data_IF_972155269613
#
_entry.id   IF_972155269613
#
_cell.length_a   1.000
_cell.length_b   1.000
_cell.length_c   1.000
_cell.angle_alpha   90.00
_cell.angle_beta   90.00
_cell.angle_gamma   90.00
#
_symmetry.space_group_name_H-M   'P 1'
#
loop_
_entity.id
_entity.type
_entity.pdbx_description
1 polymer ?
#
# COMPACT_ATOMS: atom_id res chain seq x y z
N UNK A 1 -16.85 -34.44 14.95
CA UNK A 1 -17.07 -34.78 13.71
C UNK A 1 -15.29 -34.76 12.50
N UNK A 2 -14.53 -35.30 12.11
CA UNK A 2 -13.36 -35.25 11.88
C UNK A 2 -13.39 -34.96 10.04
N UNK A 3 -12.91 -33.94 9.01
CA UNK A 3 -13.10 -33.83 8.08
C UNK A 3 -11.73 -34.50 7.38
N UNK A 4 -11.48 -35.50 6.24
CA UNK A 4 -9.72 -35.61 5.82
C UNK A 4 -10.26 -34.91 4.48
N UNK A 5 -9.32 -34.25 4.03
CA UNK A 5 -9.37 -33.48 2.82
C UNK A 5 -8.15 -34.04 2.12
N UNK A 6 -7.97 -34.47 1.09
CA UNK A 6 -6.89 -35.10 0.14
C UNK A 6 -6.96 -34.08 -0.77
N UNK A 7 -5.53 -33.78 -1.73
CA UNK A 7 -5.39 -32.97 -2.68
C UNK A 7 -4.28 -33.78 -3.33
N UNK A 8 -4.91 -33.92 -5.07
CA UNK A 8 -3.68 -34.18 -6.12
C UNK A 8 -3.84 -33.48 -6.68
N UNK A 9 -2.57 -33.25 -7.44
CA UNK A 9 -2.08 -32.21 -8.51
C UNK A 9 -2.74 -32.99 -10.19
N UNK A 10 -3.98 -32.36 -10.28
CA UNK A 10 -4.71 -32.98 -11.59
C UNK A 10 -3.19 -32.74 -13.08
N UNK A 11 -2.38 -32.36 -12.85
CA UNK A 11 -2.08 -31.51 -14.19
C UNK A 11 -0.48 -30.99 -13.81
N UNK A 12 0.37 -30.99 -14.65
CA UNK A 12 1.47 -29.69 -13.93
C UNK A 12 1.08 -28.25 -15.29
N UNK A 13 0.97 -27.16 -14.74
CA UNK A 13 0.46 -26.20 -15.91
C UNK A 13 -1.06 -25.37 -15.56
N UNK A 14 -1.28 -24.41 -16.14
CA UNK A 14 -2.56 -23.17 -15.39
C UNK A 14 -2.30 -22.44 -16.09
N UNK A 15 -3.22 -21.49 -15.86
CA UNK A 15 -2.75 -20.16 -16.00
C UNK A 15 -2.11 -19.26 -15.74
N UNK A 16 -1.29 -18.61 -15.57
CA UNK A 16 -0.41 -17.56 -15.13
C UNK A 16 0.44 -18.32 -14.10
N UNK A 17 0.80 -19.45 -14.78
CA UNK A 17 2.69 -20.30 -14.81
C UNK A 17 3.71 -19.27 -14.79
N UNK A 18 4.29 -19.32 -14.06
CA UNK A 18 5.89 -18.40 -13.81
C UNK A 18 6.93 -18.81 -14.61
N UNK A 19 6.68 -18.73 -15.68
CA UNK A 19 8.07 -19.22 -16.71
C UNK A 19 8.86 -19.12 -16.97
N UNK A 20 9.66 -17.96 -15.71
CA UNK A 20 10.97 -17.63 -15.39
C UNK A 20 11.01 -18.05 -14.33
N UNK A 21 11.45 -19.38 -13.64
CA UNK A 21 11.97 -19.29 -12.10
C UNK A 21 12.79 -18.01 -11.41
N UNK A 22 12.52 -17.40 -10.24
CA UNK A 22 13.62 -16.52 -9.57
C UNK A 22 14.16 -17.61 -8.90
N UNK A 23 15.68 -17.26 -8.64
CA UNK A 23 16.39 -17.93 -8.56
C UNK A 23 16.35 -17.32 -6.75
N UNK A 24 15.81 -16.59 -6.36
CA UNK A 24 15.58 -15.76 -4.81
C UNK A 24 14.40 -15.17 -4.71
N UNK A 25 13.71 -15.32 -3.27
CA UNK A 25 12.43 -14.21 -2.91
C UNK A 25 13.28 -13.40 -1.85
N UNK A 26 12.89 -11.77 -2.68
CA UNK A 26 13.04 -10.40 -1.64
C UNK A 26 12.28 -10.61 -0.56
N UNK A 27 12.71 -10.55 0.64
CA UNK A 27 12.90 -10.43 2.05
C UNK A 27 11.35 -9.96 1.68
N UNK A 28 10.75 -8.68 1.37
CA UNK A 28 9.75 -8.39 1.70
C UNK A 28 8.37 -9.13 1.08
N UNK A 29 8.75 -9.90 0.28
CA UNK A 29 7.65 -10.84 -0.32
C UNK A 29 7.18 -12.33 0.95
N UNK A 30 8.63 -12.36 1.88
CA UNK A 30 8.28 -13.80 2.57
C UNK A 30 7.07 -13.52 3.23
N UNK A 31 7.08 -12.99 3.82
CA UNK A 31 6.12 -13.08 4.95
C UNK A 31 4.08 -13.19 4.37
N UNK A 32 4.55 -12.22 3.20
CA UNK A 32 3.18 -12.59 2.23
C UNK A 32 2.70 -13.70 1.81
N UNK A 33 4.18 -14.18 1.14
CA UNK A 33 3.82 -15.41 0.57
C UNK A 33 3.57 -16.57 1.67
N UNK A 34 4.14 -16.31 2.60
CA UNK A 34 4.17 -17.54 3.55
C UNK A 34 2.54 -17.19 4.54
N UNK A 35 1.74 -16.31 4.06
CA UNK A 35 0.96 -16.30 4.89
C UNK A 35 -0.14 -16.46 3.68
N UNK A 36 0.10 -15.83 2.17
CA UNK A 36 -1.33 -16.29 1.36
C UNK A 36 -1.20 -17.93 0.90
N UNK A 37 0.21 -18.18 0.56
CA UNK A 37 -0.04 -19.51 -0.18
C UNK A 37 0.29 -20.86 0.88
N UNK A 38 -0.59 -21.86 0.99
CA UNK A 38 -0.83 -22.51 2.09
C UNK A 38 0.65 -24.05 1.63
N UNK A 39 1.11 -23.94 0.89
CA UNK A 39 2.27 -24.58 0.14
C UNK A 39 3.60 -23.46 0.06
N UNK A 40 3.42 -22.77 0.58
CA UNK A 40 4.89 -21.91 0.74
C UNK A 40 5.87 -22.51 1.46
N UNK A 41 6.47 -23.57 1.30
CA UNK A 41 7.58 -24.23 2.14
C UNK A 41 8.94 -23.34 1.99
N UNK A 42 9.78 -22.83 2.33
CA UNK A 42 10.67 -22.14 2.57
C UNK A 42 11.29 -23.37 2.14
N UNK A 43 11.67 -24.06 1.35
CA UNK A 43 12.38 -24.77 0.62
C UNK A 43 14.40 -24.41 1.98
N UNK A 44 14.61 -25.53 2.52
CA UNK A 44 15.68 -25.65 3.62
C UNK A 44 17.11 -24.79 2.30
N UNK A 45 16.86 -23.72 2.26
CA UNK A 45 18.43 -22.65 1.77
C UNK A 45 17.77 -22.57 0.24
N UNK A 46 16.39 -21.73 -0.04
CA UNK A 46 17.24 -20.75 -1.22
C UNK A 46 17.40 -18.93 0.02
N UNK A 47 18.55 -18.48 -0.40
CA UNK A 47 18.95 -17.72 0.16
C UNK A 47 17.55 -16.30 0.00
N UNK A 48 17.06 -15.87 1.12
CA UNK A 48 16.34 -15.19 1.40
C UNK A 48 17.49 -13.83 0.81
N UNK A 49 17.79 -12.99 -0.36
CA UNK A 49 18.58 -12.19 -0.37
C UNK A 49 18.62 -11.26 0.85
N UNK A 50 19.65 -11.10 1.37
CA UNK A 50 19.70 -10.21 2.62
C UNK A 50 19.46 -8.26 1.91
N UNK A 51 20.13 -8.59 1.08
CA UNK A 51 19.42 -6.80 -0.14
C UNK A 51 18.15 -7.04 -0.38
N UNK A 52 18.03 -5.45 -0.07
CA UNK A 52 16.35 -5.08 -0.33
C UNK A 52 15.96 -4.83 -1.62
N UNK A 53 15.20 -5.47 -2.21
CA UNK A 53 14.49 -4.83 -3.59
C UNK A 53 14.66 -3.59 -3.83
N UNK A 54 14.62 -3.17 -5.14
CA UNK A 54 14.81 -2.08 -5.89
C UNK A 54 13.47 -1.05 -5.87
N UNK A 55 13.75 0.08 -5.69
CA UNK A 55 12.57 1.49 -5.97
C UNK A 55 12.83 2.36 -6.98
N UNK A 56 11.77 2.17 -7.22
CA UNK A 56 11.37 3.56 -8.47
C UNK A 56 11.23 4.65 -8.29
N UNK A 57 11.61 5.66 -8.55
CA UNK A 57 10.61 6.95 -7.65
C UNK A 57 9.96 7.83 -9.49
N UNK A 58 9.20 7.77 -9.73
CA UNK A 58 8.27 8.64 -10.95
C UNK A 58 7.81 9.76 -10.46
N UNK A 59 8.65 10.79 -11.08
CA UNK A 59 8.49 12.05 -10.50
C UNK A 59 8.17 13.00 -11.67
N UNK A 60 6.81 14.13 -11.24
CA UNK A 60 7.08 15.23 -12.23
C UNK A 60 7.90 16.49 -12.21
N UNK A 61 8.49 16.24 -13.19
CA UNK A 61 9.83 17.21 -13.01
C UNK A 61 9.80 18.40 -11.73
N UNK A 62 9.27 19.04 -11.59
CA UNK A 62 8.59 20.49 -10.80
C UNK A 62 8.94 19.66 -9.32
N UNK A 63 8.88 18.20 -9.03
CA UNK A 63 9.23 17.82 -7.68
C UNK A 63 10.19 17.18 -7.33
N UNK A 64 11.07 17.27 -8.52
CA UNK A 64 12.46 16.41 -8.55
C UNK A 64 13.59 16.67 -7.47
N UNK A 65 13.80 18.22 -6.93
CA UNK A 65 14.16 18.52 -5.78
C UNK A 65 13.52 18.13 -4.54
N UNK A 66 12.42 18.25 -4.20
CA UNK A 66 11.55 17.77 -2.83
C UNK A 66 11.63 16.67 -2.94
N UNK A 67 12.38 15.60 -3.85
CA UNK A 67 12.00 14.10 -3.07
C UNK A 67 13.79 13.58 -3.55
N UNK A 68 14.35 14.59 -2.83
CA UNK A 68 15.89 14.37 -3.48
C UNK A 68 16.31 13.39 -1.59
N UNK A 69 16.08 14.23 -0.59
CA UNK A 69 15.68 14.03 1.00
C UNK A 69 15.35 12.62 1.35
N UNK A 70 14.00 12.10 0.60
CA UNK A 70 13.67 10.72 0.51
C UNK A 70 14.11 9.49 -0.06
N UNK A 71 14.61 10.06 -1.33
CA UNK A 71 15.58 8.89 -1.79
C UNK A 71 16.46 8.47 -1.39
N UNK A 72 17.29 9.61 -0.77
CA UNK A 72 18.50 9.73 0.04
C UNK A 72 18.29 8.71 1.12
N UNK A 73 17.63 9.20 1.37
CA UNK A 73 17.32 8.12 3.09
C UNK A 73 16.56 6.69 2.59
N UNK A 74 15.81 6.52 1.34
CA UNK A 74 15.72 5.19 0.78
C UNK A 74 17.10 4.59 1.33
N UNK A 75 18.04 4.96 0.08
CA UNK A 75 19.46 4.39 0.35
C UNK A 75 20.33 4.28 1.33
N UNK A 76 20.03 5.34 2.42
CA UNK A 76 20.74 5.38 3.57
C UNK A 76 20.43 3.43 4.36
N UNK A 77 18.75 2.92 3.71
CA UNK A 77 18.52 2.16 4.61
C UNK A 77 18.75 0.51 3.51
N UNK A 78 19.60 1.08 3.10
CA UNK A 78 20.00 -0.19 2.01
C UNK A 78 18.69 -0.33 0.57
N UNK A 79 18.03 0.37 0.10
CA UNK A 79 17.10 0.25 -0.50
C UNK A 79 17.89 1.06 -1.69
N UNK A 80 17.92 0.03 -2.72
CA UNK A 80 18.40 0.82 -4.42
C UNK A 80 17.08 1.92 -4.98
N UNK A 81 17.75 3.10 -4.59
CA UNK A 81 16.74 3.90 -5.49
C UNK A 81 16.60 4.89 -6.61
N UNK A 82 15.95 4.76 -7.57
CA UNK A 82 16.81 5.55 -8.89
C UNK A 82 15.58 6.27 -8.84
N UNK A 83 15.56 7.16 -9.39
CA UNK A 83 14.65 8.74 -9.66
C UNK A 83 14.60 8.66 -11.01
N UNK A 84 13.42 9.04 -11.82
CA UNK A 84 13.57 9.42 -13.13
C UNK A 84 12.59 10.55 -13.06
N UNK A 85 12.14 11.41 -13.73
CA UNK A 85 11.59 12.90 -14.39
C UNK A 85 11.02 11.88 -15.36
N UNK A 86 9.25 12.19 -15.21
CA UNK A 86 8.51 12.11 -16.03
C UNK A 86 8.50 12.07 -17.72
N UNK A 87 9.02 13.37 -17.90
CA UNK A 87 9.51 14.16 -19.13
C UNK A 87 10.31 13.26 -19.73
N UNK A 88 11.38 12.35 -19.10
CA UNK A 88 12.08 11.41 -19.84
C UNK A 88 11.55 9.92 -19.92
N UNK A 89 10.46 9.88 -19.45
CA UNK A 89 9.52 8.22 -20.04
C UNK A 89 8.51 8.63 -20.66
N UNK A 90 7.78 10.23 -20.82
CA UNK A 90 6.48 10.32 -21.25
C UNK A 90 5.63 10.46 -20.55
N UNK A 91 4.62 11.39 -20.27
CA UNK A 91 3.02 11.23 -19.19
C UNK A 91 2.05 10.89 -19.79
N UNK A 92 2.34 9.73 -20.01
CA UNK A 92 0.64 8.61 -20.57
C UNK A 92 0.38 7.31 -20.09
N UNK A 93 -0.37 6.83 -19.72
CA UNK A 93 -0.65 4.93 -19.73
C UNK A 93 0.50 4.36 -19.74
N UNK A 94 0.46 3.77 -21.26
CA UNK A 94 1.45 3.39 -22.12
C UNK A 94 2.56 3.50 -21.91
N UNK A 95 3.02 4.63 -21.74
CA UNK A 95 4.90 5.02 -21.62
C UNK A 95 5.07 4.86 -20.08
N UNK A 96 4.67 5.11 -18.98
CA UNK A 96 4.55 4.93 -17.84
C UNK A 96 4.49 3.33 -17.28
N UNK A 97 3.79 2.73 -17.58
CA UNK A 97 3.16 1.20 -17.37
C UNK A 97 4.25 0.34 -18.42
N UNK A 98 5.22 0.88 -19.68
CA UNK A 98 6.46 0.25 -20.93
C UNK A 98 7.36 0.22 -19.54
N UNK A 99 7.62 1.59 -19.02
CA UNK A 99 8.83 2.11 -18.77
C UNK A 99 9.03 1.01 -17.08
N UNK A 100 7.68 0.99 -16.27
CA UNK A 100 7.59 0.10 -15.12
C UNK A 100 8.12 -1.82 -15.32
N UNK A 101 7.52 -1.84 -16.84
CA UNK A 101 7.81 -3.24 -16.97
C UNK A 101 9.01 -3.76 -17.60
N UNK A 102 9.68 -2.74 -18.13
CA UNK A 102 10.89 -2.46 -18.19
C UNK A 102 12.01 -2.57 -17.13
N UNK A 103 11.99 -1.91 -15.89
CA UNK A 103 12.45 -1.77 -14.65
C UNK A 103 12.45 -3.59 -13.92
N UNK A 104 11.01 -3.56 -14.18
CA UNK A 104 10.76 -4.81 -13.38
C UNK A 104 11.63 -5.90 -13.76
N UNK A 105 11.18 -5.95 -15.65
CA UNK A 105 12.60 -7.03 -16.42
C UNK A 105 13.73 -7.17 -16.17
N UNK A 106 14.57 -6.05 -15.46
CA UNK A 106 15.26 -5.91 -15.25
C UNK A 106 15.86 -6.23 -13.67
N UNK A 107 15.04 -6.88 -13.48
CA UNK A 107 14.92 -7.84 -11.74
C UNK A 107 14.77 -6.82 -10.73
N UNK A 108 14.98 -7.76 -9.33
CA UNK A 108 14.80 -6.99 -8.29
C UNK A 108 13.64 -6.14 -7.59
N UNK A 109 12.96 -5.44 -8.92
CA UNK A 109 11.77 -4.27 -8.44
C UNK A 109 10.92 -4.75 -7.17
N UNK A 110 11.05 -3.71 -6.19
CA UNK A 110 9.73 -3.94 -5.77
C UNK A 110 8.64 -2.75 -5.30
N UNK A 111 9.17 -1.42 -5.42
CA UNK A 111 8.38 -0.62 -5.40
C UNK A 111 8.64 0.49 -6.76
N UNK A 112 7.33 0.65 -6.72
CA UNK A 112 7.44 2.21 -7.48
C UNK A 112 6.84 3.27 -6.36
N UNK A 113 6.95 4.36 -6.41
CA UNK A 113 6.33 5.62 -6.14
C UNK A 113 6.06 6.30 -6.96
N UNK A 114 5.11 6.87 -7.15
CA UNK A 114 4.75 7.86 -8.32
C UNK A 114 4.67 9.56 -7.54
N UNK A 115 5.15 10.58 -8.27
CA UNK A 115 5.20 11.45 -7.45
C UNK A 115 4.35 12.93 -8.53
N UNK A 116 3.39 13.37 -8.23
CA UNK A 116 2.21 14.37 -8.54
C UNK A 116 1.38 13.78 -8.46
N UNK A 117 0.10 14.64 -8.84
CA UNK A 117 -1.14 14.58 -9.05
C UNK A 117 -1.42 13.80 -10.48
N UNK A 118 -2.55 13.44 -10.38
CA UNK A 118 -2.94 12.20 -11.33
C UNK A 118 -2.82 13.53 -12.57
N UNK A 119 -3.00 14.71 -12.97
CA UNK A 119 -2.40 15.43 -14.08
C UNK A 119 -0.92 15.36 -14.77
N UNK A 120 -0.05 15.45 -13.25
CA UNK A 120 1.27 15.73 -13.45
C UNK A 120 2.21 13.95 -13.64
N UNK A 121 1.47 13.49 -13.19
CA UNK A 121 1.63 11.70 -13.37
C UNK A 121 0.40 11.01 -13.45
N UNK A 122 0.29 10.98 -14.53
CA UNK A 122 -1.00 9.84 -15.37
C UNK A 122 -1.37 8.72 -14.39
N UNK A 123 -2.24 8.41 -13.55
CA UNK A 123 -2.47 7.27 -13.83
C UNK A 123 -3.15 6.25 -14.50
N UNK A 124 -2.89 4.84 -14.23
CA UNK A 124 -3.63 3.79 -15.03
C UNK A 124 -5.04 3.99 -15.13
N UNK A 125 -5.86 3.36 -16.01
CA UNK A 125 -7.21 2.89 -15.82
C UNK A 125 -7.37 1.61 -15.45
N UNK A 126 -8.45 1.54 -14.99
CA UNK A 126 -9.52 0.74 -14.00
C UNK A 126 -9.94 -0.28 -15.03
N UNK A 127 -9.94 -1.34 -15.09
CA UNK A 127 -10.22 -2.70 -16.03
C UNK A 127 -11.17 -3.56 -15.82
N UNK A 128 -11.68 -3.40 -14.66
CA UNK A 128 -12.90 -4.20 -13.60
C UNK A 128 -13.32 -3.44 -12.87
N UNK A 129 -14.83 -4.07 -12.68
CA UNK A 129 -15.87 -4.01 -11.37
C UNK A 129 -16.23 -2.46 -11.52
N UNK A 130 -15.91 -1.72 -10.41
CA UNK A 130 -16.34 -0.34 -10.40
C UNK A 130 -15.82 0.83 -10.31
N UNK A 131 -14.06 0.09 -10.52
CA UNK A 131 -12.90 0.47 -11.06
C UNK A 131 -13.38 1.06 -12.73
N UNK A 132 -13.52 0.43 -13.40
CA UNK A 132 -13.77 0.47 -14.70
C UNK A 132 -13.97 1.49 -15.59
N UNK A 133 -12.63 2.10 -15.90
CA UNK A 133 -12.80 3.46 -16.78
C UNK A 133 -12.53 4.75 -15.92
N UNK A 134 -11.96 3.89 -14.65
CA UNK A 134 -11.92 5.02 -13.54
C UNK A 134 -10.15 4.91 -13.47
N UNK A 135 -9.26 5.93 -12.62
CA UNK A 135 -8.07 5.81 -12.61
C UNK A 135 -7.81 5.36 -11.27
N UNK A 136 -6.83 4.21 -11.76
CA UNK A 136 -6.15 3.17 -10.72
C UNK A 136 -4.68 2.84 -11.18
N UNK A 137 -3.81 3.56 -10.17
CA UNK A 137 -2.65 3.21 -10.11
C UNK A 137 -2.40 1.88 -9.33
N UNK A 138 -2.51 1.08 -9.01
CA UNK A 138 -3.05 -0.40 -8.97
C UNK A 138 -2.01 -1.12 -9.84
N UNK A 139 -2.88 -0.46 -11.04
CA UNK A 139 -2.91 -1.80 -12.65
C UNK A 139 -1.59 -1.62 -12.80
N UNK A 140 -0.97 -0.26 -12.49
CA UNK A 140 1.03 -0.41 -13.09
C UNK A 140 1.39 -1.73 -11.86
N UNK A 141 1.05 -1.44 -11.09
CA UNK A 141 1.66 -2.81 -10.36
C UNK A 141 1.42 -4.51 -10.99
N UNK A 142 0.60 -4.79 -11.99
CA UNK A 142 0.26 -6.01 -12.57
C UNK A 142 1.57 -6.10 -13.72
N UNK A 143 2.53 -6.68 -13.41
CA UNK A 143 4.19 -6.91 -14.55
C UNK A 143 3.99 -8.34 -14.31
N UNK A 144 3.53 -9.24 -14.39
CA UNK A 144 4.16 -10.97 -14.61
C UNK A 144 1.95 -11.27 -14.61
N UNK A 145 2.32 -12.40 -15.35
CA UNK A 145 0.74 -12.85 -15.93
C UNK A 145 0.11 -12.20 -16.87
N UNK A 146 -1.66 -12.65 -16.49
CA UNK A 146 -2.68 -11.92 -17.36
C UNK A 146 -3.63 -11.83 -16.15
N UNK A 147 -3.50 -11.61 -15.14
CA UNK A 147 -4.18 -11.25 -13.69
C UNK A 147 -4.25 -10.28 -12.83
N UNK A 148 -4.88 -10.47 -12.34
CA UNK A 148 -4.91 -8.65 -11.00
C UNK A 148 -4.29 -8.96 -9.48
N UNK A 149 -3.13 -10.04 -9.78
CA UNK A 149 -2.60 -9.81 -8.37
C UNK A 149 -1.26 -9.24 -8.68
N UNK A 150 -1.00 -7.93 -7.85
CA UNK A 150 0.48 -6.73 -7.75
C UNK A 150 1.46 -8.26 -7.73
N UNK A 151 2.85 -7.46 -8.84
CA UNK A 151 3.76 -8.20 -8.66
C UNK A 151 4.98 -7.32 -7.65
N UNK A 152 4.30 -6.36 -7.70
CA UNK A 152 5.00 -4.89 -6.91
C UNK A 152 4.50 -4.30 -6.06
N UNK A 153 4.89 -3.39 -5.26
CA UNK A 153 4.04 -2.35 -4.52
C UNK A 153 4.25 -1.14 -5.50
N UNK A 154 3.02 -0.36 -5.86
CA UNK A 154 2.50 1.22 -5.81
C UNK A 154 2.17 2.08 -5.23
N UNK A 155 2.57 3.02 -5.06
CA UNK A 155 2.28 4.06 -4.38
C UNK A 155 1.93 5.59 -4.84
N UNK A 156 1.62 6.51 -4.52
CA UNK A 156 1.89 8.06 -4.52
C UNK A 156 1.66 8.95 -3.61
N UNK A 157 2.79 9.53 -3.97
CA UNK A 157 2.48 11.19 -3.54
C UNK A 157 2.01 12.40 -4.06
N UNK A 158 0.89 12.64 -3.62
CA UNK A 158 0.20 13.75 -4.58
C UNK A 158 0.34 14.73 -4.29
N UNK A 159 0.64 16.11 -5.28
CA UNK A 159 0.66 17.32 -4.87
C UNK A 159 -0.69 17.99 -4.59
N UNK A 160 -1.57 17.27 -4.34
CA UNK A 160 -2.85 17.75 -4.76
C UNK A 160 -3.23 19.44 -5.24
N UNK A 161 -3.39 19.18 -6.56
CA UNK A 161 -3.59 20.38 -6.98
C UNK A 161 -2.27 21.14 -7.69
N UNK A 162 -1.45 20.72 -7.72
CA UNK A 162 0.39 21.39 -8.26
C UNK A 162 1.00 21.77 -6.96
N UNK A 163 0.42 21.82 -5.51
CA UNK A 163 1.06 22.34 -4.44
C UNK A 163 2.49 21.69 -4.15
N UNK A 164 3.73 22.23 -3.94
CA UNK A 164 4.87 21.47 -3.85
C UNK A 164 4.68 20.81 -2.53
N UNK A 165 4.46 21.97 -1.13
CA UNK A 165 4.74 21.74 0.39
C UNK A 165 3.69 20.50 0.37
N UNK A 166 2.86 20.08 -0.14
CA UNK A 166 2.33 18.75 0.33
C UNK A 166 3.00 17.53 -0.08
N UNK A 167 3.80 17.58 -1.47
CA UNK A 167 5.10 16.67 -1.44
C UNK A 167 6.09 16.86 -0.08
N UNK A 168 6.50 17.67 0.17
CA UNK A 168 7.51 18.16 1.32
C UNK A 168 6.82 17.26 2.37
N UNK A 169 5.60 18.01 3.05
CA UNK A 169 4.99 17.16 3.72
C UNK A 169 4.78 15.70 3.90
N UNK A 170 4.86 14.93 2.68
CA UNK A 170 4.60 13.51 2.60
C UNK A 170 5.78 13.33 3.01
N UNK A 171 6.97 13.51 1.93
CA UNK A 171 8.79 13.28 2.35
C UNK A 171 9.15 13.25 3.75
N UNK A 172 8.99 14.52 4.61
CA UNK A 172 9.33 14.85 6.29
C UNK A 172 8.38 13.75 6.45
N UNK A 173 7.29 13.74 7.13
CA UNK A 173 6.43 13.17 7.62
C UNK A 173 7.18 11.05 7.51
N UNK A 174 7.34 10.97 6.48
CA UNK A 174 7.86 9.49 5.96
C UNK A 174 8.91 9.21 6.77
N UNK A 175 9.75 9.98 6.45
CA UNK A 175 11.21 10.10 6.69
C UNK A 175 11.29 10.12 8.47
N UNK A 176 10.50 11.16 9.05
CA UNK A 176 10.70 11.61 10.56
C UNK A 176 9.98 10.14 11.02
N UNK A 177 8.80 9.41 10.71
CA UNK A 177 8.23 8.49 11.13
C UNK A 177 9.36 7.23 10.74
N UNK A 178 10.25 6.95 10.33
CA UNK A 178 11.29 6.09 9.95
C UNK A 178 12.38 6.09 10.50
N UNK A 179 13.06 7.51 10.47
CA UNK A 179 14.12 7.74 11.09
C UNK A 179 14.26 8.44 12.64
N UNK A 180 13.55 8.62 12.61
CA UNK A 180 13.54 9.48 14.26
C UNK A 180 11.90 8.92 15.01
N UNK A 181 12.01 7.62 15.20
CA UNK A 181 10.25 7.33 15.93
C UNK A 181 10.61 7.72 17.33
N UNK A 182 9.49 8.34 17.95
CA UNK A 182 9.21 8.79 19.35
C UNK A 182 9.81 7.30 20.15
N UNK A 183 10.92 7.49 20.95
CA UNK A 183 11.18 6.69 22.32
C UNK A 183 10.18 6.20 22.85
N UNK A 184 9.50 5.30 23.34
CA UNK A 184 8.34 4.68 24.24
C UNK A 184 7.57 5.73 23.88
N UNK A 185 6.54 5.92 22.74
CA UNK A 185 5.17 6.55 22.46
C UNK A 185 4.01 5.58 22.63
N UNK A 186 3.68 5.42 23.54
CA UNK A 186 2.35 4.90 23.94
C UNK A 186 1.21 4.77 22.60
N UNK A 187 1.43 5.88 21.55
CA UNK A 187 -0.01 6.02 20.61
C UNK A 187 0.98 5.09 19.02
N UNK A 188 1.88 4.92 19.72
CA UNK A 188 2.06 3.42 18.44
C UNK A 188 1.19 2.64 18.47
N UNK A 189 0.53 2.19 19.76
CA UNK A 189 0.00 0.95 20.43
C UNK A 189 -1.59 1.27 20.14
N UNK A 190 -2.23 2.27 19.41
CA UNK A 190 -3.54 2.75 20.05
C UNK A 190 -4.19 2.80 18.55
N UNK A 191 -5.31 2.42 18.30
CA UNK A 191 -6.04 2.02 17.09
C UNK A 191 -7.43 3.17 16.82
N UNK A 192 -7.91 3.00 16.39
CA UNK A 192 -9.40 4.02 16.11
C UNK A 192 -10.02 2.85 14.87
N UNK A 193 -11.27 3.01 15.06
CA UNK A 193 -12.00 2.16 14.37
C UNK A 193 -13.60 3.36 14.02
N UNK A 194 -14.05 3.23 12.63
CA UNK A 194 -14.61 4.31 12.41
C UNK A 194 -15.61 3.70 11.68
N UNK A 195 -16.87 3.50 12.05
CA UNK A 195 -17.95 2.54 11.27
C UNK A 195 -19.58 3.06 11.23
N UNK A 196 -20.09 3.05 10.39
CA UNK A 196 -21.37 2.80 9.66
C UNK A 196 -22.27 1.67 10.50
N UNK A 197 -23.45 1.89 10.79
CA UNK A 197 -24.25 0.91 11.37
C UNK A 197 -24.82 -0.16 9.96
N UNK A 198 -24.56 -0.07 9.12
CA UNK A 198 -24.75 -0.40 7.80
C UNK A 198 -24.42 -1.87 7.70
N UNK A 199 -25.00 -2.83 6.48
CA UNK A 199 -24.90 -3.82 6.03
C UNK A 199 -24.54 -5.19 7.01
N UNK A 200 -24.36 -6.66 6.54
CA UNK A 200 -25.15 -7.81 6.98
C UNK A 200 -23.49 -8.83 6.97
N UNK A 201 -22.77 -8.60 7.71
CA UNK A 201 -22.58 -7.96 9.25
C UNK A 201 -22.22 -6.78 8.92
N UNK A 202 -22.99 -5.88 10.36
CA UNK A 202 -23.00 -4.49 10.05
C UNK A 202 -21.59 -4.37 9.94
N UNK A 203 -20.87 -2.70 9.59
CA UNK A 203 -19.72 -2.13 9.12
C UNK A 203 -19.01 -2.48 10.70
N UNK A 204 -19.94 -1.42 11.67
CA UNK A 204 -19.30 -1.79 12.88
C UNK A 204 -19.39 -3.28 13.85
N UNK A 205 -19.83 -4.16 13.28
CA UNK A 205 -19.25 -5.27 13.86
C UNK A 205 -17.73 -6.12 13.08
N UNK A 206 -17.98 -5.38 11.79
CA UNK A 206 -16.66 -5.93 10.81
C UNK A 206 -15.86 -5.23 12.01
N UNK A 207 -15.74 -3.81 11.84
CA UNK A 207 -14.84 -3.36 12.81
C UNK A 207 -14.26 -3.76 14.38
N UNK A 208 -15.43 -4.08 14.46
CA UNK A 208 -14.95 -5.26 16.20
C UNK A 208 -14.00 -6.24 15.93
N UNK A 209 -14.22 -6.90 14.68
CA UNK A 209 -13.45 -8.09 14.35
C UNK A 209 -11.93 -7.50 13.77
N UNK A 210 -11.66 -6.29 13.35
CA UNK A 210 -10.27 -5.76 13.22
C UNK A 210 -9.98 -4.98 14.24
N UNK A 211 -10.93 -4.60 15.27
CA UNK A 211 -10.43 -4.02 16.72
C UNK A 211 -9.60 -5.67 17.43
N UNK A 212 -9.99 -6.76 17.37
CA UNK A 212 -10.10 -7.70 18.60
C UNK A 212 -9.00 -8.36 17.80
N UNK A 213 -8.60 -8.07 15.84
CA UNK A 213 -7.53 -8.57 15.75
C UNK A 213 -5.88 -7.82 16.37
N UNK A 214 -6.22 -6.75 16.01
CA UNK A 214 -5.12 -5.62 16.57
C UNK A 214 -4.83 -5.66 18.13
N UNK A 215 -6.09 -5.96 19.39
CA UNK A 215 -5.81 -5.94 20.66
C UNK A 215 -5.15 -7.72 20.30
N UNK A 216 -5.35 -8.27 19.85
CA UNK A 216 -4.37 -9.09 19.91
C UNK A 216 -2.97 -9.94 19.40
N UNK A 217 -2.90 -8.68 18.78
CA UNK A 217 -1.51 -7.95 18.32
C UNK A 217 -0.69 -7.19 19.43
N UNK A 218 0.24 -6.09 18.64
CA UNK A 218 0.43 -5.16 19.56
C UNK A 218 0.18 -4.22 19.92
N UNK A 219 -1.47 -4.06 19.84
CA UNK A 219 -1.78 -2.96 20.05
C UNK A 219 -2.70 -3.19 21.70
N UNK A 220 -2.56 -1.88 22.16
CA UNK A 220 -3.09 -1.65 23.98
C UNK A 220 -4.05 -1.63 23.62
N UNK A 221 -4.89 -0.24 23.00
CA UNK A 221 -6.52 0.58 23.22
C UNK A 221 -6.94 0.06 21.51
N UNK A 222 -8.10 0.46 21.22
CA UNK A 222 -8.76 0.87 19.73
C UNK A 222 -9.46 1.55 20.32
N UNK A 223 -9.90 2.99 20.06
CA UNK A 223 -10.83 3.73 19.98
C UNK A 223 -12.12 3.27 19.22
N UNK A 224 -13.50 4.01 19.46
CA UNK A 224 -14.12 3.73 18.85
C UNK A 224 -15.16 5.51 18.40
N UNK A 225 -15.46 5.28 17.01
CA UNK A 225 -16.34 6.59 16.82
C UNK A 225 -17.27 5.27 15.79
N UNK A 226 -18.52 4.79 16.04
CA UNK A 226 -19.21 4.33 15.57
C UNK A 226 -20.73 4.76 15.35
N UNK A 227 -21.60 4.80 14.33
CA UNK A 227 -22.64 5.39 13.94
C UNK A 227 -24.05 4.64 14.96
N UNK A 228 -25.02 5.25 15.51
CA UNK A 228 -25.05 6.47 15.10
C UNK A 228 -24.36 7.75 15.88
N UNK A 229 -23.46 7.23 16.67
CA UNK A 229 -23.17 7.81 18.67
C UNK A 229 -21.64 8.74 17.96
N UNK A 230 -21.23 8.51 17.07
CA UNK A 230 -19.85 8.43 16.60
C UNK A 230 -19.96 9.84 16.25
N UNK A 231 -18.99 10.73 16.26
CA UNK A 231 -18.80 12.10 16.00
C UNK A 231 -17.39 13.08 15.36
N UNK A 232 -17.23 13.63 14.46
CA UNK A 232 -16.25 14.38 14.40
C UNK A 232 -15.75 14.58 15.13
N UNK A 233 -15.99 15.30 16.52
CA UNK A 233 -15.10 15.98 17.28
C UNK A 233 -14.73 14.83 18.12
N UNK A 234 -15.31 13.49 18.28
CA UNK A 234 -14.49 12.37 19.07
C UNK A 234 -13.53 11.91 18.11
N UNK A 235 -13.96 11.69 16.88
CA UNK A 235 -12.47 11.16 15.68
C UNK A 235 -11.21 12.38 15.96
N UNK A 236 -11.37 13.90 15.76
CA UNK A 236 -10.31 14.24 15.94
C UNK A 236 -9.91 14.23 17.40
N UNK A 237 -10.49 14.60 18.33
CA UNK A 237 -9.97 13.88 19.73
C UNK A 237 -8.91 12.54 19.84
N UNK A 238 -9.71 11.92 19.31
CA UNK A 238 -8.50 10.64 19.03
C UNK A 238 -7.60 10.98 18.28
N UNK A 239 -7.40 11.67 17.56
CA UNK A 239 -5.95 11.72 16.66
C UNK A 239 -5.16 12.55 16.85
N UNK A 240 -6.01 13.23 17.96
CA UNK A 240 -5.07 14.61 18.82
C UNK A 240 -4.71 13.98 20.04
N UNK A 241 -5.05 13.23 20.51
CA UNK A 241 -4.33 12.47 21.58
C UNK A 241 -3.91 11.43 21.35
N UNK A 242 -3.35 11.20 19.82
CA UNK A 242 -2.69 9.87 19.45
C UNK A 242 -3.08 8.73 18.77
N UNK A 243 -3.13 8.22 17.82
CA UNK A 243 -3.69 7.38 16.93
C UNK A 243 -2.67 7.04 15.68
N UNK A 244 -2.28 5.64 15.76
CA UNK A 244 -1.41 4.98 14.80
C UNK A 244 -1.68 4.65 13.37
N UNK A 245 -3.13 3.64 13.87
CA UNK A 245 -3.64 3.35 12.63
C UNK A 245 -5.52 3.89 13.00
N UNK A 246 -5.96 3.93 11.79
CA UNK A 246 -8.07 4.24 11.63
C UNK A 246 -7.98 3.35 10.98
N UNK A 247 -8.81 2.67 11.39
CA UNK A 247 -10.01 2.11 10.23
C UNK A 247 -11.19 2.57 9.98
N UNK A 248 -12.09 2.67 8.85
CA UNK A 248 -12.61 3.40 8.37
C UNK A 248 -13.38 2.45 7.70
N UNK A 249 -14.86 1.55 7.62
CA UNK A 249 -15.73 1.08 7.13
C UNK A 249 -17.20 1.78 7.10
N UNK A 250 -17.49 2.42 6.12
CA UNK A 250 -18.75 3.17 5.97
C UNK A 250 -18.80 3.68 4.68
N UNK A 251 -20.00 4.40 4.43
CA UNK A 251 -20.00 5.70 2.98
C UNK A 251 -18.96 6.38 2.97
N UNK A 252 -17.94 6.66 1.56
CA UNK A 252 -17.18 8.04 1.62
C UNK A 252 -17.48 8.71 0.36
N UNK A 253 -17.07 9.66 0.39
CA UNK A 253 -17.03 10.69 -1.17
C UNK A 253 -15.87 11.10 -0.90
N UNK A 254 -15.28 11.57 -2.60
CA UNK A 254 -14.17 12.02 -3.11
C UNK A 254 -13.22 12.94 -2.07
N UNK A 255 -14.15 13.56 -1.28
CA UNK A 255 -13.96 14.60 0.06
C UNK A 255 -14.24 14.26 1.37
N UNK A 256 -14.35 12.98 1.79
CA UNK A 256 -14.60 12.31 2.78
C UNK A 256 -15.45 11.19 3.40
N UNK A 257 -15.31 10.90 4.81
CA UNK A 257 -16.12 9.62 5.09
C UNK A 257 -17.48 10.42 5.84
N UNK A 258 -18.42 9.51 5.44
CA UNK A 258 -19.98 10.33 5.99
C UNK A 258 -20.54 9.55 6.93
N UNK A 259 -20.18 8.37 7.68
CA UNK A 259 -20.86 7.79 8.86
C UNK A 259 -19.69 7.35 10.03
N UNK A 260 -20.29 7.28 11.05
CA UNK A 260 -19.40 7.04 12.42
C UNK A 260 -18.76 8.47 13.10
N UNK A 261 -19.59 9.52 12.47
CA UNK A 261 -18.68 11.16 12.70
C UNK A 261 -17.86 11.96 11.63
N UNK A 262 -18.03 11.17 10.34
CA UNK A 262 -17.30 11.85 8.90
C UNK A 262 -16.47 13.39 9.23
N UNK A 263 -15.53 13.11 8.53
CA UNK A 263 -15.16 14.42 7.70
C UNK A 263 -14.89 14.22 6.48
N UNK A 264 -15.04 16.06 5.77
CA UNK A 264 -14.50 16.66 4.88
C UNK A 264 -13.81 17.53 5.03
N UNK A 265 -12.83 17.21 3.72
CA UNK A 265 -11.34 17.84 3.37
C UNK A 265 -11.64 19.00 1.97
#
# INVERSE_FOLDING_TARGET
>A
KRLVVEIYEMSKGGANIITKKKNSITREFANIYENIFLNFNQARYDSISEQAGRMVIICADAYMSNMQDFKEWKRMKGIETKMVPISAIGNTEPNIKAFIQDEYNAGDLVWVLLVGDGNEVVPATGTSGSASGADADPVYAYTAGGDYYPDIFVSRFSSRSGNSINIDKQVSRSIDYEKTPMAGADWYHIGLGVASSLGSPTDSTRCNWLRDSLLASTYTEVNKSYSPWGSSALIKGFIEDGTSIINYLGHGSVNGWSNGGGFSV
#
